data_IF_394616807600
#
_entry.id   IF_394616807600
#
_cell.length_a   1.000
_cell.length_b   1.000
_cell.length_c   1.000
_cell.angle_alpha   90.00
_cell.angle_beta   90.00
_cell.angle_gamma   90.00
#
_symmetry.space_group_name_H-M   'P 1'
#
loop_
_entity.id
_entity.type
_entity.pdbx_description
1 polymer ?
#
# COMPACT_ATOMS: atom_id res chain seq x y z
N UNK A 1 -4.89 -5.77 13.49
CA UNK A 1 -6.06 -5.62 11.74
C UNK A 1 -6.70 -6.56 11.01
N UNK A 2 -8.12 -6.77 10.95
CA UNK A 2 -9.16 -7.43 10.06
C UNK A 2 -8.37 -8.12 8.89
N UNK A 3 -9.01 -8.96 8.14
CA UNK A 3 -9.54 -9.00 6.85
C UNK A 3 -10.17 -7.97 6.18
N UNK A 4 -10.90 -7.18 6.52
CA UNK A 4 -11.41 -6.32 6.06
C UNK A 4 -10.71 -5.60 5.52
N UNK A 5 -10.38 -4.46 6.42
CA UNK A 5 -9.32 -3.74 6.17
C UNK A 5 -8.42 -3.93 5.27
N UNK A 6 -7.93 -5.19 5.59
CA UNK A 6 -6.77 -5.28 4.86
C UNK A 6 -7.54 -5.14 2.99
N UNK A 7 -8.85 -5.58 3.14
CA UNK A 7 -9.53 -5.33 1.25
C UNK A 7 -9.82 -4.21 0.93
N UNK A 8 -10.31 -3.64 2.18
CA UNK A 8 -10.28 -2.08 1.68
C UNK A 8 -9.26 -1.39 1.22
N UNK A 9 -8.20 -1.37 1.69
CA UNK A 9 -7.26 -0.62 1.91
C UNK A 9 -6.47 -1.13 0.54
N UNK A 10 -6.59 -2.42 0.12
CA UNK A 10 -6.35 -2.98 -1.24
C UNK A 10 -6.86 -2.27 -1.91
N UNK A 11 -8.74 -1.91 -1.82
CA UNK A 11 -9.37 -1.61 -2.91
C UNK A 11 -8.49 -0.27 -3.26
N UNK A 12 -8.66 0.49 -2.28
CA UNK A 12 -8.52 2.10 -2.49
C UNK A 12 -6.55 2.31 -3.23
N UNK A 13 -6.36 1.08 -2.89
CA UNK A 13 -4.94 1.35 -3.74
C UNK A 13 -5.07 0.69 -5.66
N UNK A 14 -5.58 0.08 -5.57
CA UNK A 14 -5.61 -0.73 -7.12
C UNK A 14 -6.13 -2.59 -6.81
N UNK A 15 -6.02 -3.01 -7.88
CA UNK A 15 -6.81 -4.66 -8.39
C UNK A 15 -5.72 -5.61 -6.94
N UNK A 16 -6.76 -6.85 -6.16
CA UNK A 16 -5.69 -6.96 -5.12
C UNK A 16 -5.93 -8.55 -5.98
N UNK A 17 -4.36 -8.89 -5.89
CA UNK A 17 -3.81 -10.18 -6.90
C UNK A 17 -3.58 -10.72 -5.40
N UNK A 18 -3.35 -10.80 -4.23
CA UNK A 18 -3.00 -11.87 -3.15
C UNK A 18 -2.85 -10.75 -2.25
N UNK A 19 -3.38 -11.74 -0.98
CA UNK A 19 -2.69 -11.04 0.46
C UNK A 19 -2.05 -12.12 1.06
N UNK A 20 -1.03 -11.56 1.60
CA UNK A 20 -0.22 -12.35 2.24
C UNK A 20 -0.84 -12.88 3.92
N UNK A 21 -1.55 -13.62 4.06
CA UNK A 21 -1.80 -13.93 5.26
C UNK A 21 -1.16 -14.88 6.17
N UNK A 22 -0.77 -14.79 6.80
CA UNK A 22 0.43 -15.44 7.58
C UNK A 22 -0.90 -15.73 8.66
N UNK A 23 -1.39 -16.96 8.82
CA UNK A 23 -1.91 -17.80 9.53
C UNK A 23 -1.29 -17.25 11.03
N UNK A 24 -2.07 -16.68 11.54
CA UNK A 24 -2.04 -16.10 13.07
C UNK A 24 -1.80 -17.62 14.57
N UNK A 25 -0.45 -18.02 14.38
CA UNK A 25 -0.16 -19.31 15.68
C UNK A 25 0.55 -17.56 16.40
N UNK A 26 -0.35 -17.02 17.33
CA UNK A 26 -0.06 -16.05 18.53
C UNK A 26 0.87 -14.82 18.29
N UNK A 27 1.19 -14.70 16.98
CA UNK A 27 2.40 -13.35 16.90
C UNK A 27 1.58 -11.97 16.41
N UNK A 28 1.57 -10.89 16.94
CA UNK A 28 0.79 -9.66 16.72
C UNK A 28 2.14 -8.84 15.33
N UNK A 29 0.93 -9.33 14.23
CA UNK A 29 1.66 -8.66 12.95
C UNK A 29 1.31 -7.10 13.02
N UNK A 30 2.56 -6.73 13.33
CA UNK A 30 2.39 -5.27 12.93
C UNK A 30 2.14 -4.66 11.79
N UNK A 31 1.95 -5.42 10.51
CA UNK A 31 1.73 -4.87 9.18
C UNK A 31 0.68 -5.73 8.06
N UNK A 32 0.00 -5.28 7.51
CA UNK A 32 -0.55 -6.65 6.52
C UNK A 32 0.26 -6.00 5.58
N UNK A 33 0.50 -7.78 4.66
CA UNK A 33 1.38 -7.19 3.22
C UNK A 33 0.39 -7.40 2.30
N UNK A 34 0.19 -6.77 1.30
CA UNK A 34 -0.71 -6.38 -0.35
C UNK A 34 0.07 -7.02 -1.15
N UNK A 35 -0.39 -8.04 -2.12
CA UNK A 35 -0.40 -7.60 -3.54
C UNK A 35 -1.06 -7.07 -4.68
N UNK A 36 -0.82 -5.76 -4.79
CA UNK A 36 -1.67 -4.94 -5.75
C UNK A 36 -1.30 -4.88 -6.75
N UNK A 37 -2.08 -4.86 -8.13
CA UNK A 37 -1.80 -4.66 -9.78
C UNK A 37 -1.94 -3.08 -9.68
N UNK A 38 -0.92 -2.02 -10.08
CA UNK A 38 -1.27 -0.69 -9.64
C UNK A 38 -0.75 -0.37 -11.02
N UNK A 39 -1.43 1.24 -11.42
CA UNK A 39 -0.68 1.84 -12.76
C UNK A 39 1.08 2.43 -12.21
N UNK A 40 1.88 1.79 -12.89
CA UNK A 40 3.40 2.21 -12.64
C UNK A 40 3.67 3.54 -13.13
N UNK A 41 2.96 4.31 -14.46
CA UNK A 41 2.50 5.32 -14.86
C UNK A 41 2.43 6.81 -13.61
N UNK A 42 1.78 6.09 -12.49
CA UNK A 42 0.96 7.09 -11.92
C UNK A 42 1.97 7.39 -10.66
N UNK A 43 1.77 8.05 -9.64
CA UNK A 43 3.01 8.36 -8.29
C UNK A 43 2.11 7.26 -7.61
N UNK A 44 3.08 7.00 -6.71
CA UNK A 44 2.85 5.69 -5.69
C UNK A 44 2.13 6.57 -4.96
N UNK A 45 1.17 6.08 -3.96
CA UNK A 45 0.93 6.38 -3.04
C UNK A 45 1.51 6.40 -1.58
N UNK A 46 1.78 7.05 -0.94
CA UNK A 46 2.46 6.87 0.38
C UNK A 46 1.83 6.61 1.84
N UNK A 47 0.30 7.22 2.21
CA UNK A 47 -0.90 6.96 2.99
C UNK A 47 -2.30 6.49 2.18
N UNK A 48 -3.18 5.64 3.11
CA UNK A 48 -4.36 5.69 2.97
C UNK A 48 -5.15 6.06 3.93
N UNK A 49 -6.56 7.04 3.62
CA UNK A 49 -7.29 7.41 4.57
C UNK A 49 -8.37 6.50 3.97
N UNK A 50 -8.76 5.47 5.51
CA UNK A 50 -9.97 4.67 5.71
C UNK A 50 -11.30 5.76 6.54
N UNK A 51 -12.53 5.47 6.48
CA UNK A 51 -13.08 6.20 7.03
C UNK A 51 -14.26 4.91 7.27
N UNK A 52 -14.20 4.57 8.81
CA UNK A 52 -15.26 3.60 9.13
C UNK A 52 -16.57 4.50 9.13
N UNK A 53 -17.52 3.09 9.34
CA UNK A 53 -19.24 3.64 8.96
C UNK A 53 -19.84 4.78 10.30
N UNK A 54 -18.72 4.70 11.14
CA UNK A 54 -18.80 5.58 12.81
C UNK A 54 -17.78 6.99 12.55
N UNK A 55 -17.70 7.08 11.31
CA UNK A 55 -16.94 8.42 10.85
C UNK A 55 -15.40 8.39 11.44
N UNK A 56 -14.66 7.22 12.10
CA UNK A 56 -13.69 6.97 13.00
C UNK A 56 -12.53 7.03 11.28
N UNK A 57 -11.58 7.92 11.23
CA UNK A 57 -10.73 7.78 10.46
C UNK A 57 -9.37 7.09 10.93
N UNK A 58 -9.02 6.19 9.91
CA UNK A 58 -7.84 5.31 9.93
C UNK A 58 -6.93 5.57 9.01
N UNK A 59 -5.58 6.02 9.15
CA UNK A 59 -4.38 6.61 8.23
C UNK A 59 -3.84 5.04 8.29
N UNK A 60 -3.48 4.91 7.22
CA UNK A 60 -2.36 3.81 6.96
C UNK A 60 -1.10 4.07 6.19
N UNK A 61 -0.20 4.04 6.93
CA UNK A 61 1.04 4.16 6.17
C UNK A 61 1.48 2.92 4.93
N UNK A 62 1.91 3.49 3.95
CA UNK A 62 2.37 2.48 2.87
C UNK A 62 3.69 2.08 2.80
N UNK A 63 4.82 0.93 2.92
CA UNK A 63 5.45 0.51 1.95
C UNK A 63 5.55 -0.03 1.25
N UNK A 64 6.48 0.00 0.21
CA UNK A 64 6.62 -0.61 -1.07
C UNK A 64 8.08 -1.88 -0.73
N UNK A 65 7.38 -3.01 -1.23
CA UNK A 65 8.87 -3.83 -1.42
C UNK A 65 9.20 -4.19 -2.78
N UNK A 66 10.50 -4.04 -3.08
CA UNK A 66 10.44 -4.85 -4.26
C UNK A 66 10.65 -3.34 -5.45
N UNK A 67 10.57 -2.02 -5.38
CA UNK A 67 10.35 -1.00 -5.71
C UNK A 67 12.12 -1.17 -6.87
N UNK A 68 12.08 -0.79 -8.44
CA UNK A 68 13.17 -0.46 -9.45
C UNK A 68 13.25 0.90 -8.58
N UNK A 69 14.43 1.47 -9.97
CA UNK A 69 14.10 2.80 -9.86
C UNK A 69 13.47 4.05 -9.86
N UNK A 70 13.32 5.16 -8.18
CA UNK A 70 12.12 5.10 -8.09
C UNK A 70 12.51 7.03 -7.73
N UNK A 71 11.53 7.79 -8.25
CA UNK A 71 12.06 9.02 -7.88
C UNK A 71 11.44 9.72 -7.19
N UNK A 72 12.28 10.10 -5.62
CA UNK A 72 11.42 10.60 -4.46
C UNK A 72 10.88 12.03 -4.45
N UNK A 73 11.26 12.76 -5.00
CA UNK A 73 10.28 14.13 -6.25
C UNK A 73 9.39 13.92 -6.95
N UNK A 74 9.47 12.97 -7.45
CA UNK A 74 8.45 12.55 -7.96
C UNK A 74 7.12 11.74 -8.06
N UNK A 75 7.66 10.75 -7.23
CA UNK A 75 6.86 9.69 -7.00
C UNK A 75 6.65 8.66 -7.70
N UNK A 76 7.36 8.85 -8.73
CA UNK A 76 7.51 8.07 -9.96
C UNK A 76 8.70 7.06 -10.28
N UNK A 77 8.00 5.47 -10.65
CA UNK A 77 9.01 4.15 -10.96
C UNK A 77 9.79 4.71 -12.19
N UNK A 78 10.81 4.30 -12.58
CA UNK A 78 11.68 4.48 -13.47
C UNK A 78 12.27 5.66 -13.73
N UNK A 79 11.59 6.99 -13.48
CA UNK A 79 12.59 8.34 -13.29
C UNK A 79 13.55 8.44 -12.60
N UNK A 80 14.57 9.04 -13.62
CA UNK A 80 15.85 9.33 -12.78
C UNK A 80 15.88 10.65 -12.92
N UNK A 81 15.99 11.13 -11.57
CA UNK A 81 16.92 12.66 -11.26
C UNK A 81 18.41 12.64 -11.75
N UNK A 82 18.25 12.64 -12.84
CA UNK A 82 19.29 12.63 -13.63
C UNK A 82 18.81 14.46 -14.04
N UNK A 83 19.50 15.36 -13.16
CA UNK A 83 18.99 16.75 -13.65
C UNK A 83 19.90 17.22 -15.05
N UNK A 84 19.61 17.65 -15.98
CA UNK A 84 20.48 17.52 -16.77
C UNK A 84 21.93 18.66 -17.06
#
# INVERSE_FOLDING_TARGET
MDRQTAIDVGKALGEVVAIDWKDRNGGWTEFIRLKIKINVLSPLRRVVHLVGRDGVETICAIKYERLPTFCYICDLIGHNTKVP
#
